data_IF_491874849028
#
_entry.id   IF_491874849028
#
_cell.length_a   1.000
_cell.length_b   1.000
_cell.length_c   1.000
_cell.angle_alpha   90.00
_cell.angle_beta   90.00
_cell.angle_gamma   90.00
#
_symmetry.space_group_name_H-M   'P 1'
#
loop_
_entity.id
_entity.type
_entity.pdbx_description
1 polymer ?
#
# COMPACT_ATOMS: atom_id res chain seq x y z
N UNK A 1 8.45 -1.07 27.36
CA UNK A 1 9.37 -0.38 26.64
C UNK A 1 9.32 -0.54 25.08
N UNK A 2 8.31 0.04 24.08
CA UNK A 2 8.58 -0.54 22.86
C UNK A 2 9.81 -0.22 22.04
N UNK A 3 10.76 -1.63 21.80
CA UNK A 3 12.37 -1.62 21.32
C UNK A 3 12.20 -0.52 20.66
N UNK A 4 13.46 -0.89 20.01
CA UNK A 4 14.37 0.32 18.98
C UNK A 4 13.72 -0.20 17.14
N UNK A 5 13.30 -1.52 17.49
CA UNK A 5 13.00 -2.14 16.35
C UNK A 5 11.84 -2.36 16.02
N UNK A 6 10.84 -2.04 17.01
CA UNK A 6 9.19 -2.37 16.96
C UNK A 6 8.96 -1.38 16.46
N UNK A 7 9.22 0.30 17.12
CA UNK A 7 9.36 1.42 16.65
C UNK A 7 9.62 2.22 15.37
N UNK A 8 10.64 1.54 14.74
CA UNK A 8 11.58 1.81 13.31
C UNK A 8 10.52 0.98 12.28
N UNK A 9 10.39 -0.24 12.24
CA UNK A 9 9.08 -1.00 11.73
C UNK A 9 7.55 -0.61 11.52
N UNK A 10 7.04 0.22 12.67
CA UNK A 10 5.93 1.05 12.52
C UNK A 10 6.21 1.92 11.62
N UNK A 11 6.85 2.48 11.75
CA UNK A 11 7.40 4.38 10.61
C UNK A 11 7.38 3.50 9.47
N UNK A 12 8.22 2.39 8.81
CA UNK A 12 7.98 1.93 7.82
C UNK A 12 6.27 1.54 7.54
N UNK A 13 5.95 1.01 7.98
CA UNK A 13 4.50 0.45 7.55
C UNK A 13 3.35 1.49 7.35
N UNK A 14 3.66 2.49 8.36
CA UNK A 14 2.80 3.62 8.08
C UNK A 14 3.35 5.01 6.44
N UNK A 15 4.47 4.87 6.37
CA UNK A 15 5.19 5.10 4.96
C UNK A 15 4.32 4.48 3.90
N UNK A 16 4.46 3.36 3.79
CA UNK A 16 4.19 2.06 3.08
C UNK A 16 2.67 2.18 3.05
N UNK A 17 1.94 2.43 3.82
CA UNK A 17 0.55 3.02 4.17
C UNK A 17 0.23 4.10 3.33
N UNK A 18 0.93 5.06 3.56
CA UNK A 18 1.18 6.62 2.62
C UNK A 18 0.79 5.69 1.06
N UNK A 19 2.31 5.21 0.56
CA UNK A 19 2.97 5.25 -0.53
C UNK A 19 1.02 4.34 -1.63
N UNK A 20 0.84 3.16 -0.46
CA UNK A 20 -0.37 2.87 -1.36
C UNK A 20 -1.68 3.31 -1.55
N UNK A 21 -2.12 4.70 -0.36
CA UNK A 21 -2.75 5.29 -0.87
C UNK A 21 -2.98 5.89 -1.98
N UNK A 22 -1.41 6.71 -2.47
CA UNK A 22 -1.44 7.31 -3.59
C UNK A 22 -1.39 6.54 -5.05
N UNK A 23 -1.33 4.99 -5.11
CA UNK A 23 -1.43 4.09 -5.54
C UNK A 23 -3.15 3.94 -5.60
N UNK A 24 -3.50 4.04 -4.86
CA UNK A 24 -4.73 3.92 -4.70
C UNK A 24 -5.58 5.09 -5.73
N UNK A 25 -5.21 6.15 -5.56
CA UNK A 25 -5.48 7.65 -5.75
C UNK A 25 -5.65 7.65 -7.55
N UNK A 26 -3.80 7.06 -7.59
CA UNK A 26 -3.61 7.18 -9.14
C UNK A 26 -4.38 6.32 -10.07
N UNK A 27 -5.02 4.95 -9.44
CA UNK A 27 -5.77 4.08 -10.10
C UNK A 27 -7.07 4.62 -10.07
N UNK A 28 -7.49 5.14 -8.75
CA UNK A 28 -9.14 5.63 -9.04
C UNK A 28 -9.37 6.97 -10.22
N UNK A 29 -8.11 7.89 -10.38
CA UNK A 29 -7.84 9.13 -11.46
C UNK A 29 -8.05 8.45 -12.84
N UNK A 30 -6.80 7.27 -12.79
CA UNK A 30 -7.06 6.52 -14.38
C UNK A 30 -8.30 6.00 -14.96
N UNK A 31 -8.95 5.22 -13.83
CA UNK A 31 -10.43 4.99 -14.30
C UNK A 31 -11.30 6.01 -14.33
N UNK A 32 -11.50 6.57 -13.84
CA UNK A 32 -11.87 8.38 -13.68
C UNK A 32 -11.86 8.79 -15.25
N UNK A 33 -10.75 9.10 -15.64
CA UNK A 33 -10.24 9.42 -17.31
C UNK A 33 -10.51 8.60 -18.05
N UNK A 34 -10.87 6.84 -17.75
CA UNK A 34 -11.06 5.91 -18.88
C UNK A 34 -12.72 6.76 -19.23
N UNK A 35 -13.23 6.27 -17.85
CA UNK A 35 -14.94 6.87 -18.44
C UNK A 35 -14.87 8.07 -18.91
N UNK A 36 -14.36 9.31 -18.77
CA UNK A 36 -14.70 10.67 -18.99
C UNK A 36 -14.54 9.84 -21.01
N UNK A 37 -12.74 9.37 -21.40
CA UNK A 37 -12.71 9.14 -22.65
C UNK A 37 -13.86 8.56 -23.53
N UNK A 38 -14.47 7.36 -22.63
CA UNK A 38 -15.60 6.50 -23.23
C UNK A 38 -17.06 7.45 -23.24
N UNK A 39 -17.53 8.41 -22.43
CA UNK A 39 -18.18 9.18 -22.59
C UNK A 39 -18.46 10.24 -23.75
N UNK A 40 -16.79 10.56 -24.02
CA UNK A 40 -16.87 11.39 -24.91
C UNK A 40 -16.45 10.72 -26.72
N UNK A 41 -16.21 9.62 -26.38
CA UNK A 41 -16.42 8.24 -27.80
C UNK A 41 -17.41 8.28 -28.42
N UNK A 42 -18.19 7.77 -27.42
CA UNK A 42 -19.37 7.61 -28.08
C UNK A 42 -20.69 8.85 -28.46
N UNK A 43 -20.67 9.83 -27.64
CA UNK A 43 -21.08 11.38 -28.12
C UNK A 43 -20.58 11.76 -29.28
N UNK A 44 -19.24 11.61 -29.49
CA UNK A 44 -18.95 11.66 -31.39
C UNK A 44 -19.12 11.06 -31.95
N UNK A 45 -19.07 9.37 -32.14
CA UNK A 45 -19.87 8.47 -32.88
C UNK A 45 -21.25 8.43 -33.01
N UNK A 46 -22.51 9.14 -31.97
CA UNK A 46 -23.34 9.83 -32.37
C UNK A 46 -23.78 10.88 -33.35
N UNK A 47 -22.15 11.75 -32.98
CA UNK A 47 -22.40 12.76 -34.04
C UNK A 47 -21.47 12.71 -35.24
N UNK A 48 -20.46 11.89 -35.45
CA UNK A 48 -20.04 11.61 -36.94
C UNK A 48 -21.36 10.79 -37.69
N UNK A 49 -22.23 10.09 -37.08
CA UNK A 49 -23.41 9.46 -38.03
C UNK A 49 -24.42 10.27 -38.22
N UNK A 50 -24.84 11.67 -37.22
CA UNK A 50 -25.67 12.82 -37.74
C UNK A 50 -24.87 13.28 -38.70
N UNK A 51 -23.54 13.76 -38.90
CA UNK A 51 -23.00 14.92 -39.50
C UNK A 51 -22.58 14.43 -40.95
N UNK A 52 -22.03 12.89 -40.98
CA UNK A 52 -21.78 12.49 -42.09
C UNK A 52 -22.72 12.53 -43.28
N UNK A 53 -24.05 12.47 -43.67
CA UNK A 53 -24.63 12.83 -44.17
C UNK A 53 -24.74 14.33 -44.71
N UNK A 54 -24.17 15.17 -43.80
CA UNK A 54 -24.47 17.18 -44.19
C UNK A 54 -23.62 17.58 -44.33
N UNK A 55 -22.24 17.10 -43.63
CA UNK A 55 -20.51 17.83 -44.17
C UNK A 55 -19.86 16.46 -44.26
N UNK A 56 -19.42 15.48 -45.05
CA UNK A 56 -18.37 14.70 -44.96
C UNK A 56 -17.05 15.39 -44.59
N UNK A 57 -16.64 16.15 -44.76
CA UNK A 57 -15.34 16.77 -43.66
C UNK A 57 -15.02 17.10 -42.61
N UNK A 58 -16.00 17.80 -42.13
CA UNK A 58 -16.49 17.57 -40.86
C UNK A 58 -16.54 16.21 -40.37
N UNK A 59 -16.93 15.13 -40.55
CA UNK A 59 -17.35 14.06 -40.25
C UNK A 59 -15.78 13.14 -40.23
N UNK A 60 -15.02 13.81 -40.80
CA UNK A 60 -13.70 12.99 -41.21
C UNK A 60 -13.10 13.64 -39.95
N UNK A 61 -13.46 14.84 -39.67
CA UNK A 61 -12.65 15.57 -38.78
C UNK A 61 -12.83 14.71 -37.44
N UNK A 62 -14.05 14.72 -37.11
CA UNK A 62 -15.05 13.64 -36.41
C UNK A 62 -14.26 12.38 -35.67
N UNK A 63 -14.38 12.10 -36.60
CA UNK A 63 -13.31 10.58 -36.93
C UNK A 63 -11.67 10.65 -36.48
N UNK A 64 -11.19 11.55 -37.13
CA UNK A 64 -9.63 11.77 -36.63
C UNK A 64 -9.59 11.95 -35.06
N UNK A 65 -10.66 12.72 -34.51
CA UNK A 65 -10.58 12.52 -33.28
C UNK A 65 -11.38 12.03 -31.89
N UNK A 66 -11.59 11.05 -33.10
CA UNK A 66 -12.84 9.73 -32.43
C UNK A 66 -11.18 8.66 -32.18
N UNK A 67 -10.78 8.75 -33.44
CA UNK A 67 -9.03 7.55 -32.86
C UNK A 67 -7.70 8.05 -32.10
N UNK A 68 -7.81 9.39 -32.11
CA UNK A 68 -7.25 9.91 -30.69
C UNK A 68 -7.43 9.53 -29.34
N UNK A 69 -8.94 9.77 -29.62
CA UNK A 69 -9.46 8.72 -27.71
C UNK A 69 -9.23 7.89 -27.97
N UNK A 70 -9.85 6.76 -28.97
CA UNK A 70 -9.53 5.55 -28.79
C UNK A 70 -7.87 4.62 -28.82
N UNK A 71 -7.09 5.69 -29.49
CA UNK A 71 -5.45 5.66 -28.68
C UNK A 71 -5.01 6.11 -27.61
N UNK A 72 -5.80 6.97 -26.92
CA UNK A 72 -5.50 7.25 -25.80
C UNK A 72 -6.18 6.68 -24.45
N UNK A 73 -7.29 6.14 -24.79
CA UNK A 73 -8.05 4.87 -23.98
C UNK A 73 -6.89 3.75 -23.64
N UNK A 74 -6.63 3.21 -25.10
CA UNK A 74 -5.59 2.10 -25.27
C UNK A 74 -4.13 2.28 -24.29
N UNK A 75 -3.64 3.33 -24.02
CA UNK A 75 -2.47 3.69 -23.24
C UNK A 75 -3.33 4.02 -21.46
N UNK A 76 -4.36 4.34 -21.81
CA UNK A 76 -5.05 4.54 -20.05
C UNK A 76 -5.30 3.03 -19.78
N UNK A 77 -5.83 2.13 -20.25
CA UNK A 77 -5.92 0.97 -19.69
C UNK A 77 -4.65 0.28 -19.57
N UNK A 78 -3.35 0.25 -20.72
CA UNK A 78 -2.29 -0.30 -20.08
C UNK A 78 -0.98 0.68 -18.77
N UNK A 79 -2.07 1.79 -18.56
CA UNK A 79 -1.13 2.40 -17.57
C UNK A 79 -2.19 1.60 -16.42
N UNK A 80 -3.38 1.73 -16.21
CA UNK A 80 -4.48 1.18 -15.52
C UNK A 80 -3.94 -0.17 -15.04
N UNK A 81 -3.39 -1.57 -16.01
CA UNK A 81 -2.87 -2.43 -15.48
C UNK A 81 -1.92 -2.69 -14.65
N UNK A 82 -0.39 -1.86 -15.10
CA UNK A 82 0.17 -1.60 -14.22
C UNK A 82 0.20 -0.73 -12.74
N UNK A 83 -0.58 0.39 -12.93
CA UNK A 83 -1.06 0.78 -11.65
C UNK A 83 -1.59 -0.28 -10.36
N UNK A 84 -2.23 -1.30 -11.04
CA UNK A 84 -2.78 -2.41 -10.41
C UNK A 84 -2.37 -3.57 -9.88
N UNK A 85 -1.54 -4.11 -10.80
CA UNK A 85 0.12 -4.47 -10.31
C UNK A 85 0.82 -4.31 -9.20
N UNK A 86 1.06 -2.47 -9.32
CA UNK A 86 1.67 -2.00 -8.21
C UNK A 86 0.80 -2.37 -7.18
N UNK A 87 -0.38 -1.67 -6.65
CA UNK A 87 -1.65 -1.42 -5.70
C UNK A 87 -1.03 -3.05 -5.29
N UNK A 88 -1.19 -3.79 -6.14
CA UNK A 88 -1.20 -5.15 -5.14
C UNK A 88 -0.09 -5.63 -4.86
N UNK A 89 1.11 -5.49 -5.31
CA UNK A 89 2.45 -5.22 -4.79
C UNK A 89 2.93 -4.73 -3.70
N UNK A 90 2.27 -3.76 -3.33
CA UNK A 90 2.08 -2.44 -2.22
C UNK A 90 1.43 -3.28 -1.27
N UNK A 91 0.47 -3.97 -1.29
CA UNK A 91 -0.70 -4.22 -0.62
C UNK A 91 0.28 -5.94 -0.24
N UNK A 92 0.77 -6.16 -0.55
CA UNK A 92 1.27 -8.19 -0.39
C UNK A 92 2.79 -7.47 0.70
N UNK A 93 3.39 -6.33 -0.04
CA UNK A 93 4.32 -5.14 0.73
C UNK A 93 4.05 -5.14 2.55
N UNK A 94 2.53 -4.69 2.66
CA UNK A 94 2.36 -4.10 3.68
C UNK A 94 1.90 -5.46 4.75
N UNK A 95 1.09 -6.55 4.11
CA UNK A 95 0.98 -7.70 4.79
C UNK A 95 1.94 -7.80 5.66
N UNK A 96 2.98 -8.39 4.68
CA UNK A 96 4.70 -8.70 5.23
C UNK A 96 5.10 -8.11 6.20
N UNK A 97 4.74 -6.76 5.90
CA UNK A 97 6.21 -6.06 7.08
C UNK A 97 4.71 -6.06 8.34
N UNK A 98 3.83 -6.03 8.39
CA UNK A 98 2.84 -6.52 9.52
C UNK A 98 2.76 -7.74 10.10
N UNK A 99 3.27 -9.25 9.45
CA UNK A 99 3.70 -10.10 9.93
C UNK A 99 5.00 -10.17 10.79
N UNK A 100 5.92 -9.60 10.05
CA UNK A 100 6.92 -8.61 10.47
C UNK A 100 6.93 -8.22 11.65
N UNK A 101 6.14 -7.56 11.98
CA UNK A 101 5.96 -6.59 13.30
C UNK A 101 5.21 -7.12 14.41
N UNK A 102 4.11 -7.92 13.94
CA UNK A 102 3.72 -9.10 14.91
C UNK A 102 4.99 -9.98 15.74
N UNK A 103 5.22 -10.64 14.55
CA UNK A 103 6.61 -11.65 15.29
C UNK A 103 7.65 -11.24 15.99
N UNK A 104 7.99 -9.55 15.36
CA UNK A 104 8.85 -8.58 16.13
C UNK A 104 8.21 -8.76 17.67
N UNK A 105 7.25 -8.34 17.87
CA UNK A 105 6.31 -8.09 19.16
C UNK A 105 6.40 -9.09 19.77
N UNK A 106 6.21 -10.44 19.55
CA UNK A 106 6.30 -11.43 20.13
C UNK A 106 7.70 -11.91 20.59
N UNK A 107 8.41 -11.76 20.25
CA UNK A 107 9.82 -11.94 20.72
C UNK A 107 10.40 -10.62 21.38
N UNK A 108 9.47 -9.49 21.59
CA UNK A 108 10.25 -7.98 22.68
C UNK A 108 9.85 -9.14 23.44
N UNK A 109 8.43 -9.36 23.27
CA UNK A 109 7.80 -9.82 24.64
C UNK A 109 8.32 -10.78 25.39
N UNK A 110 8.85 -11.97 24.86
CA UNK A 110 9.64 -13.28 25.38
C UNK A 110 10.74 -12.67 26.02
N UNK A 111 11.57 -12.03 25.37
CA UNK A 111 12.99 -11.22 25.96
C UNK A 111 12.94 -10.66 26.89
N UNK A 112 11.63 -9.72 27.20
CA UNK A 112 11.13 -8.85 28.63
C UNK A 112 11.31 -10.39 29.69
N UNK A 113 10.24 -11.34 29.36
CA UNK A 113 9.75 -12.11 30.18
C UNK A 113 11.05 -13.00 30.80
N UNK A 114 12.11 -13.19 29.80
CA UNK A 114 13.56 -13.61 30.38
C UNK A 114 14.47 -13.01 30.98
N UNK A 115 14.39 -11.39 30.78
CA UNK A 115 14.82 -10.74 31.91
C UNK A 115 14.25 -10.35 33.09
N UNK A 116 13.26 -9.98 33.22
CA UNK A 116 11.97 -10.64 34.44
C UNK A 116 12.46 -11.80 35.24
N UNK A 117 12.48 -13.08 34.84
CA UNK A 117 12.98 -14.05 35.27
C UNK A 117 14.09 -13.96 35.58
N UNK A 118 15.34 -13.56 34.49
CA UNK A 118 16.39 -13.62 35.12
C UNK A 118 16.62 -12.62 36.68
N UNK A 119 16.54 -11.75 36.03
CA UNK A 119 16.05 -10.54 37.50
C UNK A 119 15.65 -11.10 38.87
N UNK A 120 14.44 -11.76 38.84
CA UNK A 120 14.03 -12.41 40.17
C UNK A 120 14.97 -13.60 40.63
N UNK A 121 15.54 -14.10 39.87
CA UNK A 121 16.82 -15.32 39.90
C UNK A 121 17.84 -14.85 40.65
N UNK A 122 18.50 -13.92 40.17
CA UNK A 122 19.44 -12.96 40.69
C UNK A 122 18.91 -12.56 41.89
N UNK A 123 18.01 -12.01 42.23
CA UNK A 123 17.63 -11.34 43.32
C UNK A 123 17.46 -12.88 44.78
N UNK A 124 16.90 -13.85 43.83
CA UNK A 124 16.62 -15.14 45.01
C UNK A 124 18.18 -15.43 45.56
N UNK A 125 19.12 -15.58 44.49
CA UNK A 125 20.89 -16.00 44.75
C UNK A 125 21.26 -15.01 45.91
N UNK A 126 20.75 -13.60 45.35
CA UNK A 126 21.26 -12.50 46.31
C UNK A 126 21.13 -12.75 47.67
N UNK A 127 19.78 -12.78 47.96
CA UNK A 127 19.15 -13.00 49.22
C UNK A 127 19.38 -13.97 50.00
N UNK A 128 19.40 -14.97 49.42
CA UNK A 128 20.02 -16.67 49.72
C UNK A 128 21.67 -16.48 50.14
N UNK A 129 22.20 -15.63 49.25
CA UNK A 129 23.82 -15.32 49.81
C UNK A 129 24.04 -14.28 50.98
N UNK A 130 23.10 -13.57 51.81
CA UNK A 130 22.56 -12.70 52.26
C UNK A 130 22.25 -13.50 53.56
N UNK A 131 21.57 -14.40 53.43
CA UNK A 131 20.87 -15.03 54.72
C UNK A 131 22.27 -15.78 54.89
N UNK A 132 22.70 -16.34 54.32
CA UNK A 132 23.62 -17.52 54.92
C UNK A 132 24.41 -16.80 55.59
N UNK A 133 25.18 -15.97 55.39
CA UNK A 133 26.05 -14.81 56.04
C UNK A 133 25.95 -14.48 57.59
N UNK A 134 24.28 -14.18 57.55
CA UNK A 134 23.65 -14.13 58.77
C UNK A 134 23.92 -14.93 59.77
N UNK A 135 23.72 -16.45 58.92
CA UNK A 135 23.21 -17.92 60.17
C UNK A 135 24.56 -17.97 60.24
N UNK A 136 25.48 -17.88 59.74
CA UNK A 136 26.73 -18.02 60.18
C UNK A 136 27.78 -17.29 61.22
N UNK A 137 26.93 -16.46 61.66
CA UNK A 137 27.79 -15.70 62.87
C UNK A 137 27.11 -15.74 64.32
#
# INVERSE_FOLDING_TARGET
>A
MRSRKSRALYKIITAQCCIKSIAESNLAYTISERKKINILREKLKDSINSTALMNPALASHYLKFYHSLSQNDQKMASLQLVQENTLLSEKIKIDRLTEMKDETYLLEERQYDDENNNDNIEQRILFNAVSRKFMSL
#
